data_IF_463026743459
#
_entry.id   IF_463026743459
#
_cell.length_a   1.000
_cell.length_b   1.000
_cell.length_c   1.000
_cell.angle_alpha   90.00
_cell.angle_beta   90.00
_cell.angle_gamma   90.00
#
_symmetry.space_group_name_H-M   'P 1'
#
loop_
_entity.id
_entity.type
_entity.pdbx_description
1 polymer ?
#
# COMPACT_ATOMS: atom_id res chain seq x y z
N UNK A 1 28.10 -5.19 25.32
CA UNK A 1 27.10 -4.64 24.90
C UNK A 1 26.71 -4.97 23.88
N UNK A 2 25.50 -5.72 23.80
CA UNK A 2 25.15 -6.25 22.73
C UNK A 2 23.67 -5.59 22.16
N UNK A 3 24.17 -4.99 21.30
CA UNK A 3 23.03 -4.26 20.54
C UNK A 3 22.42 -5.11 19.47
N UNK A 4 20.70 -5.48 20.16
CA UNK A 4 19.81 -5.90 19.28
C UNK A 4 19.96 -5.43 18.30
N UNK A 5 20.22 -6.33 17.11
CA UNK A 5 20.03 -5.63 16.11
C UNK A 5 18.50 -5.33 15.04
N UNK A 6 17.91 -4.42 15.15
CA UNK A 6 16.69 -3.99 14.65
C UNK A 6 16.12 -2.50 15.14
N UNK A 7 17.11 -2.38 16.08
CA UNK A 7 16.44 -0.91 16.83
C UNK A 7 17.44 -0.05 16.65
N UNK A 8 17.42 1.18 16.27
CA UNK A 8 18.45 2.56 16.42
C UNK A 8 19.45 2.78 15.60
N UNK A 9 19.44 3.88 14.68
CA UNK A 9 20.59 4.52 14.39
C UNK A 9 21.93 4.11 14.06
N UNK A 10 21.89 3.35 12.22
CA UNK A 10 22.99 3.59 11.87
C UNK A 10 22.21 4.38 10.75
N UNK A 11 23.69 5.10 10.29
CA UNK A 11 23.52 6.00 9.28
C UNK A 11 23.49 5.38 7.92
N UNK A 12 22.81 5.31 7.41
CA UNK A 12 22.48 4.23 5.94
C UNK A 12 23.46 4.78 4.76
N UNK A 13 23.29 6.05 4.63
CA UNK A 13 23.80 6.83 3.69
C UNK A 13 25.42 7.24 3.88
N UNK A 14 25.55 6.67 5.19
CA UNK A 14 27.46 6.64 5.60
C UNK A 14 28.41 5.55 5.08
N UNK A 15 27.20 4.34 5.53
CA UNK A 15 27.62 2.92 4.58
C UNK A 15 27.30 2.72 3.14
N UNK A 16 26.83 3.54 2.65
CA UNK A 16 26.73 3.54 1.51
C UNK A 16 27.80 4.12 0.68
N UNK A 17 27.65 5.02 1.63
CA UNK A 17 29.44 6.12 0.72
C UNK A 17 30.49 5.07 1.06
N UNK A 18 30.60 4.40 2.16
CA UNK A 18 31.83 3.75 2.31
C UNK A 18 31.96 2.59 1.56
N UNK A 19 30.46 2.31 1.21
CA UNK A 19 30.81 0.98 0.20
C UNK A 19 31.28 1.54 -1.42
N UNK A 20 30.36 2.58 -1.40
CA UNK A 20 30.97 2.92 -2.74
C UNK A 20 32.76 3.73 -3.25
N UNK A 21 33.11 4.02 -2.19
CA UNK A 21 34.48 4.65 -2.08
C UNK A 21 35.48 4.05 -1.40
N UNK A 22 35.03 2.65 -1.27
CA UNK A 22 36.07 1.46 -0.47
C UNK A 22 37.66 1.41 -1.14
N UNK A 23 37.62 1.72 -2.48
CA UNK A 23 38.04 1.67 -3.77
C UNK A 23 38.83 2.46 -3.69
N UNK A 24 38.76 3.93 -3.05
CA UNK A 24 39.65 5.12 -3.28
C UNK A 24 39.95 5.38 -1.65
N UNK A 25 39.31 5.24 -0.73
CA UNK A 25 39.69 5.13 0.41
C UNK A 25 39.69 4.21 1.73
N UNK A 26 40.77 3.79 2.17
CA UNK A 26 40.54 3.33 3.56
C UNK A 26 39.44 2.95 4.52
N UNK A 27 38.64 1.72 4.77
CA UNK A 27 37.64 2.26 5.56
C UNK A 27 37.86 2.76 7.05
N UNK A 28 39.12 2.63 7.37
CA UNK A 28 39.49 2.99 8.79
C UNK A 28 39.50 4.73 8.76
N UNK A 29 39.80 5.43 7.48
CA UNK A 29 39.72 6.44 7.58
C UNK A 29 38.55 7.11 7.43
N UNK A 30 37.20 6.42 6.69
CA UNK A 30 35.96 7.14 6.81
C UNK A 30 35.06 6.62 7.76
N UNK A 31 35.51 5.66 8.25
CA UNK A 31 35.13 5.61 9.98
C UNK A 31 35.16 6.36 11.20
N UNK A 32 36.60 6.93 11.00
CA UNK A 32 36.94 8.20 11.19
C UNK A 32 36.10 9.61 11.11
N UNK A 33 36.31 9.38 9.95
CA UNK A 33 35.39 10.86 9.02
C UNK A 33 34.40 11.39 9.09
N UNK A 34 33.38 10.14 9.44
CA UNK A 34 32.16 10.05 9.25
C UNK A 34 31.37 9.88 10.34
N UNK A 35 32.12 9.80 11.61
CA UNK A 35 31.79 9.24 13.22
C UNK A 35 31.52 7.79 13.51
N UNK A 36 31.30 6.92 12.29
CA UNK A 36 30.54 5.92 12.47
C UNK A 36 31.12 4.38 13.19
N UNK A 37 30.96 3.38 13.73
CA UNK A 37 31.77 2.11 14.06
C UNK A 37 32.05 1.61 12.60
N UNK A 38 32.99 0.87 12.84
CA UNK A 38 33.44 0.14 11.76
C UNK A 38 32.57 -1.45 12.17
N UNK A 39 32.32 -2.00 12.98
CA UNK A 39 31.55 -3.68 13.31
C UNK A 39 30.40 -3.20 12.72
N UNK A 40 29.51 -1.54 12.67
CA UNK A 40 28.45 -1.53 12.23
C UNK A 40 28.70 -1.63 10.63
N UNK A 41 29.38 -1.25 10.05
CA UNK A 41 29.43 -1.70 8.64
C UNK A 41 29.47 -2.76 8.22
N UNK A 42 30.21 -3.92 9.12
CA UNK A 42 30.19 -4.85 8.14
C UNK A 42 29.00 -5.80 8.31
N UNK A 43 28.56 -5.52 9.81
CA UNK A 43 27.12 -5.96 9.75
C UNK A 43 26.15 -5.40 9.00
N UNK A 44 26.17 -4.25 8.52
CA UNK A 44 25.69 -4.08 7.41
C UNK A 44 25.59 -4.24 6.11
N UNK A 45 27.11 -4.94 5.44
CA UNK A 45 27.33 -5.00 4.50
C UNK A 45 26.55 -6.93 4.81
N UNK A 46 26.68 -7.49 5.62
CA UNK A 46 26.63 -8.76 5.91
C UNK A 46 24.95 -8.95 5.90
N UNK A 47 24.46 -8.05 6.04
CA UNK A 47 22.71 -8.22 6.55
C UNK A 47 21.48 -8.46 5.43
N UNK A 48 21.87 -9.82 5.32
CA UNK A 48 20.86 -10.67 3.76
C UNK A 48 19.15 -9.87 4.42
N UNK A 49 18.28 -9.78 3.20
CA UNK A 49 17.52 -9.39 3.59
C UNK A 49 16.88 -10.46 3.65
N UNK A 50 15.71 -10.19 5.37
CA UNK A 50 15.37 -10.22 5.38
C UNK A 50 13.72 -10.73 4.66
N UNK A 51 13.43 -12.15 5.06
CA UNK A 51 12.35 -12.97 4.29
C UNK A 51 11.19 -12.31 4.44
N UNK A 52 10.51 -11.55 5.09
CA UNK A 52 9.48 -10.48 5.26
C UNK A 52 10.01 -9.23 4.57
N UNK A 53 11.14 -8.55 4.15
CA UNK A 53 11.27 -7.94 3.16
C UNK A 53 11.55 -8.44 1.81
N UNK A 54 11.60 -9.42 1.52
CA UNK A 54 11.38 -9.81 0.33
C UNK A 54 10.21 -10.37 -0.20
N UNK A 55 9.26 -10.84 0.82
CA UNK A 55 7.87 -10.74 0.42
C UNK A 55 7.30 -9.57 0.81
N UNK A 56 7.89 -8.56 1.30
CA UNK A 56 7.34 -7.23 0.90
C UNK A 56 7.36 -6.45 -0.44
N UNK A 57 8.79 -6.77 -0.89
CA UNK A 57 9.00 -5.81 -2.11
C UNK A 57 8.59 -6.87 -3.28
N UNK A 58 8.42 -8.46 -3.18
CA UNK A 58 7.27 -9.16 -4.22
C UNK A 58 5.74 -8.50 -4.33
N UNK A 59 5.00 -8.47 -3.35
CA UNK A 59 3.86 -8.18 -3.34
C UNK A 59 3.90 -6.37 -3.86
N UNK A 60 4.97 -5.46 -3.41
CA UNK A 60 5.26 -4.39 -4.49
C UNK A 60 5.29 -4.60 -5.54
N UNK A 61 6.37 -5.23 -6.44
CA UNK A 61 6.37 -5.43 -7.87
C UNK A 61 4.92 -6.00 -8.79
N UNK A 62 4.70 -7.00 -8.04
CA UNK A 62 3.29 -7.22 -8.39
C UNK A 62 2.12 -6.01 -8.29
N UNK A 63 1.85 -5.59 -7.66
CA UNK A 63 1.07 -4.06 -7.23
C UNK A 63 1.17 -3.26 -8.44
N UNK A 64 2.39 -3.40 -8.46
CA UNK A 64 3.29 -1.82 -9.60
C UNK A 64 2.85 -2.72 -10.73
N UNK A 65 2.88 -3.59 -10.91
CA UNK A 65 2.67 -4.86 -12.31
C UNK A 65 1.48 -4.16 -12.73
N UNK A 66 0.40 -5.24 -12.04
CA UNK A 66 -1.12 -4.98 -12.14
C UNK A 66 -1.61 -3.56 -12.42
N UNK A 67 -1.02 -2.38 -11.38
CA UNK A 67 -1.46 -1.39 -11.59
C UNK A 67 -0.98 -0.36 -13.31
N UNK A 68 0.05 -1.11 -13.56
CA UNK A 68 0.81 -0.60 -14.57
C UNK A 68 -0.35 -0.99 -16.10
N UNK A 69 -0.17 -2.51 -15.76
CA UNK A 69 -1.23 -2.91 -16.85
C UNK A 69 -2.63 -2.33 -16.95
N UNK A 70 -3.25 -1.79 -15.97
CA UNK A 70 -4.41 -1.47 -16.04
C UNK A 70 -4.53 0.19 -16.49
N UNK A 71 -3.80 0.32 -17.34
CA UNK A 71 -3.06 2.09 -17.26
C UNK A 71 -3.47 3.25 -16.22
N UNK A 72 -3.05 2.65 -15.05
CA UNK A 72 -3.26 3.39 -13.80
C UNK A 72 -4.82 3.58 -13.44
N UNK A 73 -5.46 3.12 -13.56
CA UNK A 73 -6.89 2.95 -13.20
C UNK A 73 -7.44 2.60 -12.44
N UNK A 74 -6.72 1.25 -12.19
CA UNK A 74 -7.25 0.53 -11.10
C UNK A 74 -6.72 0.81 -9.77
N UNK A 75 -7.82 0.89 -8.94
CA UNK A 75 -7.61 1.41 -7.46
C UNK A 75 -7.41 -0.18 -7.04
N UNK A 76 -6.72 0.28 -5.28
CA UNK A 76 -6.31 -1.00 -3.97
C UNK A 76 -8.02 -1.83 -4.42
N UNK A 77 -9.22 -1.81 -4.64
CA UNK A 77 -9.91 -2.99 -4.10
C UNK A 77 -9.90 -3.96 -5.53
N UNK A 78 -9.59 -3.20 -6.91
CA UNK A 78 -9.50 -3.72 -8.07
C UNK A 78 -8.37 -4.67 -8.26
N UNK A 79 -7.20 -4.37 -7.73
CA UNK A 79 -5.83 -4.75 -7.66
C UNK A 79 -5.93 -6.22 -7.08
N UNK A 80 -6.67 -5.86 -5.69
CA UNK A 80 -7.06 -6.99 -4.91
C UNK A 80 -7.50 -8.37 -5.28
N UNK A 81 -8.64 -8.13 -6.06
CA UNK A 81 -9.47 -8.99 -7.00
C UNK A 81 -8.06 -9.64 -8.10
N UNK A 82 -8.00 -9.15 -8.70
CA UNK A 82 -6.53 -9.32 -9.43
C UNK A 82 -5.59 -10.31 -8.76
N UNK A 83 -4.99 -9.69 -8.20
CA UNK A 83 -4.07 -10.41 -6.95
C UNK A 83 -4.91 -11.86 -6.02
N UNK A 84 -5.80 -11.86 -6.02
CA UNK A 84 -6.72 -13.30 -5.81
C UNK A 84 -6.90 -13.77 -6.70
N UNK A 85 -7.36 -13.72 -7.78
CA UNK A 85 -7.25 -14.54 -9.20
C UNK A 85 -5.87 -15.03 -9.45
N UNK A 86 -4.72 -14.19 -9.60
CA UNK A 86 -3.68 -15.02 -9.43
C UNK A 86 -3.27 -15.55 -8.11
N UNK A 87 -3.78 -16.17 -6.86
CA UNK A 87 -3.69 -16.98 -6.47
C UNK A 87 -3.12 -16.35 -5.03
N UNK A 88 -2.64 -15.01 -4.79
CA UNK A 88 -2.27 -14.09 -3.60
C UNK A 88 -3.01 -14.05 -2.66
N UNK A 89 -2.88 -14.81 -2.00
CA UNK A 89 -3.55 -14.89 -0.18
C UNK A 89 -3.48 -13.09 0.87
N UNK A 90 -2.86 -11.74 0.39
CA UNK A 90 -3.21 -10.37 0.76
C UNK A 90 -4.09 -10.10 1.37
N UNK A 91 -4.00 -8.97 2.16
CA UNK A 91 -5.00 -8.19 2.75
C UNK A 91 -5.30 -7.06 2.06
N UNK A 92 -6.93 -6.51 2.12
CA UNK A 92 -6.96 -5.01 1.13
C UNK A 92 -6.34 -3.81 1.91
N UNK A 93 -5.95 -4.26 3.66
CA UNK A 93 -5.09 -3.48 4.22
C UNK A 93 -3.88 -2.99 3.33
N UNK A 94 -2.99 -4.61 3.32
CA UNK A 94 -1.74 -4.88 2.77
C UNK A 94 -1.74 -4.15 1.12
N UNK A 95 -2.10 -4.42 0.30
CA UNK A 95 -2.36 -3.43 -0.97
C UNK A 95 -2.55 -2.10 -1.03
N UNK A 96 -3.69 -0.95 -0.21
CA UNK A 96 -3.78 -0.04 0.22
C UNK A 96 -2.22 0.71 0.74
N UNK A 97 -2.04 0.12 1.86
CA UNK A 97 -0.72 0.49 1.96
C UNK A 97 0.91 0.49 1.13
N UNK A 98 0.62 -0.51 0.11
CA UNK A 98 1.59 -0.83 -0.59
C UNK A 98 1.38 0.34 -2.14
N UNK A 99 0.20 0.57 -2.31
CA UNK A 99 0.31 1.55 -3.27
C UNK A 99 0.34 2.77 -2.72
N UNK A 100 -0.13 3.27 -1.57
CA UNK A 100 0.67 4.82 -0.77
C UNK A 100 2.05 5.09 -0.92
N UNK A 101 2.52 3.90 -0.60
CA UNK A 101 4.23 4.14 -0.38
C UNK A 101 4.94 4.22 -1.88
N UNK A 102 3.98 3.36 -2.98
CA UNK A 102 4.40 3.61 -4.08
C UNK A 102 3.63 4.85 -4.92
N UNK A 103 2.89 5.89 -4.16
CA UNK A 103 2.19 6.73 -4.71
C UNK A 103 1.06 6.53 -5.60
N UNK A 104 0.75 5.37 -5.81
CA UNK A 104 0.42 4.93 -6.74
C UNK A 104 -1.46 5.07 -6.39
N UNK A 105 -2.23 6.05 -7.36
CA UNK A 105 -3.41 6.13 -6.99
C UNK A 105 -4.52 6.13 -8.07
N UNK A 106 -5.45 5.03 -7.95
CA UNK A 106 -6.39 4.41 -9.08
C UNK A 106 -7.68 5.48 -9.04
N UNK A 107 -7.95 5.82 -10.21
CA UNK A 107 -8.96 6.47 -10.74
C UNK A 107 -10.22 6.32 -10.20
N UNK A 108 -11.10 6.80 -9.07
CA UNK A 108 -12.40 6.81 -8.62
C UNK A 108 -13.09 7.52 -9.32
N UNK A 109 -13.99 7.35 -10.09
CA UNK A 109 -14.91 8.16 -10.71
C UNK A 109 -15.85 8.68 -10.06
N UNK A 110 -16.41 10.09 -9.65
CA UNK A 110 -17.51 10.50 -8.57
C UNK A 110 -18.71 9.91 -8.83
N UNK A 111 -19.44 9.13 -7.98
CA UNK A 111 -20.80 8.88 -8.13
C UNK A 111 -21.66 9.83 -8.54
N UNK A 112 -22.05 9.66 -9.60
CA UNK A 112 -23.31 10.76 -9.76
C UNK A 112 -24.63 10.73 -9.07
N UNK A 113 -24.85 11.83 -8.37
CA UNK A 113 -25.79 11.50 -7.46
C UNK A 113 -27.28 12.28 -8.39
N UNK A 114 -28.52 11.13 -8.54
CA UNK A 114 -29.54 11.88 -9.05
C UNK A 114 -30.45 12.60 -8.26
N UNK A 115 -30.53 13.96 -8.63
CA UNK A 115 -31.49 14.24 -7.39
C UNK A 115 -32.64 14.41 -8.12
N UNK A 116 -33.55 13.64 -7.58
CA UNK A 116 -35.04 13.59 -8.22
C UNK A 116 -35.27 14.51 -7.20
N UNK A 117 -35.58 15.57 -8.14
CA UNK A 117 -36.79 16.74 -7.59
C UNK A 117 -38.26 15.89 -7.26
N UNK A 118 -38.39 15.48 -6.68
CA UNK A 118 -40.19 14.90 -5.82
C UNK A 118 -40.49 16.56 -6.47
N UNK A 119 -41.32 16.60 -7.38
CA UNK A 119 -42.23 17.86 -7.60
C UNK A 119 -43.73 17.42 -6.95
N UNK A 120 -43.50 18.65 -6.18
CA UNK A 120 -44.97 18.62 -4.84
C UNK A 120 -46.43 19.09 -5.89
N UNK A 121 -46.40 17.78 -6.62
CA UNK A 121 -48.06 18.24 -6.99
C UNK A 121 -48.37 16.95 -7.69
N UNK A 122 -49.30 16.24 -6.58
CA UNK A 122 -50.64 15.34 -6.84
C UNK A 122 -51.15 14.81 -6.16
N UNK A 123 -51.97 15.15 -4.75
CA UNK A 123 -52.64 14.89 -3.81
C UNK A 123 -53.45 14.46 -4.31
N UNK A 124 -54.03 12.89 -4.17
CA UNK A 124 -55.31 12.03 -4.25
C UNK A 124 -55.18 11.41 -2.98
N UNK A 125 -56.36 11.31 -2.34
CA UNK A 125 -56.43 10.21 -1.51
C UNK A 125 -57.05 8.74 -1.59
N UNK A 126 -56.63 7.76 -1.98
CA UNK A 126 -57.02 6.28 -2.27
C UNK A 126 -56.87 5.33 -1.27
N UNK A 127 -57.96 4.81 -1.15
CA UNK A 127 -58.25 4.07 -0.28
C UNK A 127 -57.31 2.67 0.32
N UNK A 128 -57.59 2.10 1.71
CA UNK A 128 -57.30 0.99 2.25
C UNK A 128 -57.21 -0.08 1.67
N UNK A 129 -56.19 -0.76 1.21
CA UNK A 129 -55.68 -2.06 0.96
C UNK A 129 -54.50 -2.46 0.99
N UNK A 130 -53.92 -3.46 1.84
CA UNK A 130 -53.02 -3.90 2.14
C UNK A 130 -52.60 -5.03 0.80
N UNK A 131 -51.47 -5.45 0.54
CA UNK A 131 -50.76 -6.21 1.35
C UNK A 131 -49.66 -6.31 0.17
N UNK A 132 -48.33 -6.22 1.07
CA UNK A 132 -47.32 -7.55 0.35
C UNK A 132 -45.92 -6.75 1.26
N UNK A 133 -44.82 -7.69 1.80
CA UNK A 133 -43.92 -7.97 2.24
C UNK A 133 -42.87 -8.09 0.79
N UNK A 134 -41.87 -7.01 0.64
CA UNK A 134 -40.88 -6.87 -0.67
C UNK A 134 -39.74 -6.23 0.38
N UNK A 135 -39.01 -6.91 0.34
CA UNK A 135 -37.36 -7.23 -0.18
C UNK A 135 -36.93 -5.15 0.47
N UNK A 136 -36.13 -5.65 1.91
CA UNK A 136 -35.00 -5.23 2.31
C UNK A 136 -33.90 -4.58 0.97
N UNK A 137 -33.31 -3.45 0.81
CA UNK A 137 -32.55 -2.92 -0.71
C UNK A 137 -31.11 -3.47 0.04
N UNK A 138 -30.76 -4.50 -0.72
CA UNK A 138 -29.11 -4.60 -0.81
C UNK A 138 -27.98 -3.96 -0.08
N UNK A 139 -27.44 -3.82 0.73
CA UNK A 139 -26.29 -2.66 1.54
C UNK A 139 -25.73 -2.06 0.62
N UNK A 140 -25.46 -0.60 0.25
CA UNK A 140 -24.33 -0.37 -0.67
C UNK A 140 -23.29 -0.69 0.25
N UNK A 141 -22.22 -2.23 -1.23
CA UNK A 141 -21.29 -2.13 -0.89
C UNK A 141 -20.19 -0.98 -0.40
N UNK A 142 -19.99 -1.19 0.55
CA UNK A 142 -19.26 0.10 1.32
C UNK A 142 -17.39 -0.19 0.37
N UNK A 143 -17.63 0.76 -0.47
CA UNK A 143 -15.99 1.86 -0.72
C UNK A 143 -15.36 2.11 0.56
N UNK A 144 -14.64 0.98 1.12
CA UNK A 144 -14.21 1.65 2.67
C UNK A 144 -12.84 2.14 1.92
N UNK A 145 -12.96 3.61 1.74
CA UNK A 145 -11.65 4.21 1.78
C UNK A 145 -11.37 5.02 3.53
N UNK A 146 -10.89 4.69 4.53
CA UNK A 146 -10.48 5.22 5.56
C UNK A 146 -8.90 4.12 5.97
#
# INVERSE_FOLDING_TARGET
MIVRPGSIGYDHKAFELMLAEKTNFTITRMVRLLEVSRSGYYVWLDRKPSDRMIRRQNIEQKVAWFHSDSDDVYGSPRILADLRADGETISRKTVAKTMQRLGLVGICPKKWRTTTILDHADTHPVDAGTPRSEMSPPSPSNCNTR
#
